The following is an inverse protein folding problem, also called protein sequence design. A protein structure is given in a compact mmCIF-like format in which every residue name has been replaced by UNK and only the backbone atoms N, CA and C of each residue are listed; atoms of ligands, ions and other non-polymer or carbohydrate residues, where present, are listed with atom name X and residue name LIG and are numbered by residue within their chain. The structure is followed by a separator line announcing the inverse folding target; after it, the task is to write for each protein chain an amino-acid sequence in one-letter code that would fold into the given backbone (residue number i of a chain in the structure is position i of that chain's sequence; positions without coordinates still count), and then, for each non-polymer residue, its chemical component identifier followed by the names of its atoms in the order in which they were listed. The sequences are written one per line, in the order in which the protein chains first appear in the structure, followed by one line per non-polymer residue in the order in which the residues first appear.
data_IF_452426180898
#
_entry.id   IF_452426180898
#
_cell.length_a   1.000
_cell.length_b   1.000
_cell.length_c   1.000
_cell.angle_alpha   90.00
_cell.angle_beta   90.00
_cell.angle_gamma   90.00
#
_symmetry.space_group_name_H-M   'P 1'
#
loop_
_entity.id
_entity.type
_entity.pdbx_description
1 polymer ?
#
# COMPACT_ATOMS: atom_id res chain seq x y z
N UNK A 1 -5.22 -11.66 -1.62
CA UNK A 1 -4.41 -10.46 -1.37
C UNK A 1 -4.16 -10.21 0.17
N UNK A 2 -5.67 -10.27 0.34
CA UNK A 2 -5.68 -9.64 1.65
C UNK A 2 -5.02 -10.83 2.76
N UNK A 3 -5.45 -12.16 2.86
CA UNK A 3 -5.19 -13.08 3.54
C UNK A 3 -3.05 -13.06 3.80
N UNK A 4 -2.89 -13.16 2.57
CA UNK A 4 -1.49 -13.30 2.20
C UNK A 4 -0.82 -11.77 3.05
N UNK A 5 -1.63 -10.65 2.78
CA UNK A 5 -0.95 -9.53 3.60
C UNK A 5 -0.75 -9.67 4.58
N UNK A 6 -2.53 -10.31 5.63
CA UNK A 6 -3.02 -10.31 6.94
C UNK A 6 -1.55 -11.36 7.52
N UNK A 7 -1.23 -12.29 6.89
CA UNK A 7 -0.16 -13.23 6.99
C UNK A 7 0.81 -12.72 7.75
N UNK A 8 1.30 -11.98 6.37
CA UNK A 8 3.33 -11.37 6.21
C UNK A 8 2.72 -10.22 7.17
N UNK A 9 1.86 -9.48 7.70
CA UNK A 9 2.08 -8.73 8.34
C UNK A 9 1.50 -8.89 9.90
N UNK A 10 1.07 -9.98 10.26
CA UNK A 10 0.51 -10.69 11.48
C UNK A 10 -0.56 -9.83 11.90
N UNK A 11 -1.57 -9.90 11.55
CA UNK A 11 -2.68 -8.78 11.69
C UNK A 11 -3.72 -9.95 11.46
N UNK A 12 -5.06 -9.50 11.96
CA UNK A 12 -6.41 -9.71 11.39
C UNK A 12 -6.70 -9.23 9.90
N UNK A 13 -7.00 -9.96 8.80
CA UNK A 13 -7.75 -9.79 7.94
C UNK A 13 -8.83 -8.18 7.78
N UNK A 14 -9.36 -7.99 8.90
CA UNK A 14 -10.60 -6.79 9.21
C UNK A 14 -9.62 -5.73 9.67
N UNK A 15 -8.37 -5.78 10.02
CA UNK A 15 -7.67 -4.54 10.32
C UNK A 15 -7.10 -3.71 8.82
N UNK A 16 -7.12 -4.67 7.85
CA UNK A 16 -6.82 -4.08 6.25
C UNK A 16 -7.86 -3.53 5.62
N UNK A 17 -7.67 -1.77 5.47
CA UNK A 17 -8.38 -0.80 4.84
C UNK A 17 -8.00 -0.91 3.16
N UNK A 18 -8.28 -1.19 2.18
CA UNK A 18 -8.36 -0.74 0.97
C UNK A 18 -8.83 -0.01 0.30
N UNK A 19 -7.77 1.21 -0.35
CA UNK A 19 -8.64 2.46 -0.69
C UNK A 19 -7.93 2.23 -2.09
N UNK A 20 -9.00 2.56 -3.34
CA UNK A 20 -8.84 2.37 -4.91
C UNK A 20 -8.85 4.00 -4.82
N UNK A 21 -8.03 4.57 -5.68
CA UNK A 21 -7.92 6.26 -6.23
C UNK A 21 -7.63 6.23 -7.77
N UNK A 22 -8.23 7.03 -8.72
CA UNK A 22 -7.74 6.99 -10.08
C UNK A 22 -7.29 8.09 -9.88
N UNK A 23 -6.30 8.18 -10.99
CA UNK A 23 -5.53 9.87 -10.85
C UNK A 23 -5.06 9.62 -12.57
N UNK A 24 -4.50 10.78 -13.01
CA UNK A 24 -4.18 10.94 -13.84
C UNK A 24 -2.67 11.70 -13.67
N UNK A 25 -1.61 11.60 -14.62
CA UNK A 25 -0.02 11.96 -14.52
C UNK A 25 0.48 12.68 -15.72
N UNK A 26 1.03 13.54 -15.60
CA UNK A 26 1.00 14.63 -16.44
C UNK A 26 2.78 14.85 -15.87
N UNK A 27 3.34 14.63 -17.28
CA UNK A 27 5.13 15.42 -17.00
C UNK A 27 5.14 16.46 -18.30
N UNK A 28 5.89 17.21 -18.31
CA UNK A 28 5.87 18.42 -18.85
C UNK A 28 4.61 19.03 -19.26
N UNK A 29 4.06 19.52 -18.14
CA UNK A 29 2.36 19.90 -18.97
C UNK A 29 1.65 19.03 -19.68
N UNK A 30 2.02 17.87 -19.89
CA UNK A 30 1.16 16.81 -21.05
C UNK A 30 0.40 15.66 -19.85
N UNK A 31 -0.68 14.88 -20.36
CA UNK A 31 -1.04 13.90 -19.33
C UNK A 31 -0.47 12.79 -20.22
N UNK A 32 0.54 11.93 -19.46
CA UNK A 32 0.93 10.92 -19.67
C UNK A 32 0.15 9.51 -19.14
N UNK A 33 1.13 8.47 -19.54
CA UNK A 33 0.26 7.27 -19.17
C UNK A 33 1.00 6.48 -17.78
N UNK A 34 -0.36 6.31 -17.24
CA UNK A 34 -0.33 6.59 -15.45
C UNK A 34 0.64 4.88 -15.14
N UNK A 35 0.87 4.38 -13.93
CA UNK A 35 1.52 3.11 -13.54
C UNK A 35 0.53 3.37 -12.22
N UNK A 36 0.29 2.02 -11.38
CA UNK A 36 -0.05 1.86 -9.76
C UNK A 36 1.37 2.01 -8.89
N UNK A 37 0.63 3.01 -8.46
CA UNK A 37 1.17 3.25 -7.03
C UNK A 37 0.55 2.99 -5.73
N UNK A 38 1.19 1.82 -4.89
CA UNK A 38 0.49 1.21 -3.66
C UNK A 38 1.24 2.39 -2.48
N UNK A 39 0.44 2.54 -2.00
CA UNK A 39 0.82 3.46 -0.61
C UNK A 39 0.51 2.53 0.48
N UNK A 40 1.20 1.96 1.17
CA UNK A 40 0.68 1.56 2.63
C UNK A 40 1.39 2.18 4.01
N UNK A 41 0.20 2.82 4.66
CA UNK A 41 0.37 3.40 5.89
C UNK A 41 0.41 2.69 6.84
N UNK A 42 1.11 2.24 7.65
CA UNK A 42 1.23 1.77 9.18
C UNK A 42 2.04 1.99 10.58
N UNK A 43 1.70 1.01 11.18
CA UNK A 43 3.09 1.40 12.21
C UNK A 43 3.85 0.04 12.25
N UNK A 44 4.82 0.91 12.33
CA UNK A 44 6.08 0.43 11.72
C UNK A 44 6.47 -1.45 11.99
N UNK A 45 6.94 -2.13 11.14
CA UNK A 45 7.05 -3.91 11.46
C UNK A 45 8.93 -3.77 11.18
N UNK A 46 9.28 -4.64 10.86
CA UNK A 46 10.53 -5.30 11.05
C UNK A 46 10.73 -5.08 9.55
N UNK A 47 12.30 -5.02 8.71
CA UNK A 47 12.66 -4.98 7.62
C UNK A 47 12.09 -6.11 6.52
N UNK A 48 12.23 -7.42 7.39
CA UNK A 48 12.01 -8.48 6.56
C UNK A 48 10.15 -8.48 6.23
N UNK A 49 8.95 -7.84 7.18
CA UNK A 49 8.34 -7.66 6.96
C UNK A 49 7.89 -6.65 5.78
N UNK A 50 8.74 -6.07 5.92
CA UNK A 50 8.38 -4.53 4.95
C UNK A 50 8.86 -4.94 3.47
N UNK A 51 9.51 -6.04 3.43
CA UNK A 51 9.85 -6.40 2.16
C UNK A 51 9.12 -7.71 1.88
N UNK A 52 9.04 -8.28 2.60
CA UNK A 52 8.19 -9.00 2.15
C UNK A 52 6.42 -9.02 1.38
N UNK A 53 5.60 -7.92 2.52
CA UNK A 53 4.59 -7.00 1.54
C UNK A 53 4.71 -6.37 0.54
N UNK A 54 6.03 -5.39 0.43
CA UNK A 54 6.35 -5.14 -0.93
C UNK A 54 6.29 -5.76 -1.97
N UNK A 55 6.94 -7.68 -1.53
CA UNK A 55 7.13 -8.24 -2.54
C UNK A 55 5.53 -9.27 -3.08
N UNK A 56 5.16 -8.67 -2.30
CA UNK A 56 3.23 -9.41 -2.19
C UNK A 56 2.62 -8.38 -3.38
N UNK A 57 2.75 -7.37 -2.54
CA UNK A 57 1.90 -6.10 -3.67
C UNK A 57 2.78 -5.84 -5.31
N UNK A 58 4.07 -6.37 -5.41
CA UNK A 58 4.99 -6.17 -6.38
C UNK A 58 4.26 -7.68 -7.56
N UNK A 59 3.97 -8.27 -6.70
CA UNK A 59 4.25 -9.77 -7.70
C UNK A 59 2.17 -9.69 -7.76
N UNK A 60 1.39 -9.40 -7.01
CA UNK A 60 -0.52 -9.09 -7.08
C UNK A 60 -0.31 -7.95 -8.52
N UNK A 61 0.44 -7.03 -8.70
CA UNK A 61 0.12 -6.07 -9.20
C UNK A 61 0.49 -6.36 -10.50
N UNK A 62 1.46 -6.92 -10.37
CA UNK A 62 2.52 -7.05 -12.28
C UNK A 62 1.84 -8.49 -12.56
N UNK A 63 1.13 -9.04 -11.81
CA UNK A 63 0.56 -10.31 -12.03
C UNK A 63 -0.56 -9.93 -12.69
N UNK A 64 -1.22 -8.57 -12.49
CA UNK A 64 -2.67 -8.31 -13.54
C UNK A 64 -1.83 -7.41 -14.60
N UNK A 65 -1.01 -7.61 -15.40
CA UNK A 65 -0.39 -7.05 -16.38
C UNK A 65 0.74 -5.50 -16.38
N UNK A 66 0.77 -5.14 -14.95
CA UNK A 66 1.31 -3.81 -15.15
C UNK A 66 2.99 -4.30 -15.27
N UNK A 67 3.63 -3.58 -16.21
CA UNK A 67 5.14 -3.69 -16.20
C UNK A 67 6.03 -2.59 -15.24
N UNK A 68 5.22 -1.77 -14.31
CA UNK A 68 5.44 -1.03 -13.58
C UNK A 68 4.67 -0.52 -12.21
N UNK A 69 5.19 -0.84 -11.06
CA UNK A 69 4.17 -0.17 -9.74
C UNK A 69 5.52 0.08 -8.87
N UNK A 70 4.85 1.35 -8.11
CA UNK A 70 5.48 1.53 -6.95
C UNK A 70 4.75 1.47 -5.72
N UNK A 71 5.80 0.85 -5.37
CA UNK A 71 5.43 0.33 -3.26
C UNK A 71 5.72 1.19 -2.26
N UNK A 72 4.80 2.12 -1.62
CA UNK A 72 5.34 3.30 -0.69
C UNK A 72 4.92 3.02 0.64
N UNK A 73 5.79 3.33 1.62
CA UNK A 73 5.70 3.10 2.60
C UNK A 73 5.87 3.94 3.51
N UNK A 74 5.00 4.64 4.51
CA UNK A 74 4.43 5.64 5.40
C UNK A 74 4.42 5.28 6.65
N UNK A 75 5.45 5.63 7.55
CA UNK A 75 5.14 5.08 8.69
C UNK A 75 4.76 5.78 9.87
N UNK A 76 3.71 5.39 10.73
CA UNK A 76 2.73 5.71 11.49
C UNK A 76 2.74 5.93 12.66
N UNK A 77 3.46 7.07 13.69
CA UNK A 77 3.30 6.85 15.08
C UNK A 77 2.47 6.97 15.69
N UNK A 78 2.38 6.06 16.96
CA UNK A 78 1.41 6.01 18.10
C UNK A 78 1.41 7.57 18.27
N UNK A 79 2.06 8.27 18.75
CA UNK A 79 1.71 9.91 19.56
C UNK A 79 1.91 10.31 18.15
N UNK A 80 1.24 10.46 17.31
CA UNK A 80 0.77 11.18 16.64
C UNK A 80 -0.48 10.89 15.63
N UNK A 81 -0.45 9.86 15.61
CA UNK A 81 -1.97 8.95 15.45
C UNK A 81 -3.18 9.23 16.38
N UNK A 82 -4.35 9.69 15.41
CA UNK A 82 -5.26 10.39 16.50
C UNK A 82 -6.64 9.62 16.00
N UNK A 83 -7.36 8.98 16.43
CA UNK A 83 -8.53 7.82 15.66
C UNK A 83 -10.04 8.39 16.36
N UNK A 84 -10.56 9.11 16.12
CA UNK A 84 -12.21 9.45 16.19
C UNK A 84 -13.04 8.91 16.06
N UNK A 85 -13.96 8.48 16.66
CA UNK A 85 -15.42 7.37 16.24
C UNK A 85 -16.79 8.69 16.92
N UNK A 86 -17.20 9.07 15.78
CA UNK A 86 -18.69 9.43 16.85
C UNK A 86 -19.67 8.75 16.98
N UNK A 87 -20.60 8.09 17.53
CA UNK A 87 -21.51 6.90 18.71
C UNK A 87 -23.05 7.58 17.93
#
# INVERSE_FOLDING_TARGET
LIPKLAEAIGCPEDWLILELAHSSFYAGGEQVPGFPIVEVSWFDRTDEVRERVAEILRDTVMGEGYPLVQVIFTTLYQERFYEYEQE
#
